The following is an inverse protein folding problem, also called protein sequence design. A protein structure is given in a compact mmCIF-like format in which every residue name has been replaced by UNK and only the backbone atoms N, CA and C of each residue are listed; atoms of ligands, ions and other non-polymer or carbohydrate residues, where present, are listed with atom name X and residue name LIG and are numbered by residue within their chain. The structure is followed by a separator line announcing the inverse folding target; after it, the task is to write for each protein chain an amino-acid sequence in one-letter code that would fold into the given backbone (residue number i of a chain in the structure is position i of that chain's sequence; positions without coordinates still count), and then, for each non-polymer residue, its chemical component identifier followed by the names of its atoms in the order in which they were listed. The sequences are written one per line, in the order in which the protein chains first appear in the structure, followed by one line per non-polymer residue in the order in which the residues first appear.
data_IF_976775777260
#
_entry.id   IF_976775777260
#
_cell.length_a   1.000
_cell.length_b   1.000
_cell.length_c   1.000
_cell.angle_alpha   90.00
_cell.angle_beta   90.00
_cell.angle_gamma   90.00
#
_symmetry.space_group_name_H-M   'P 1'
#
loop_
_entity.id
_entity.type
_entity.pdbx_description
1 polymer ?
#
# COMPACT_ATOMS: atom_id res chain seq x y z
N UNK A 1 23.37 2.77 8.45
CA UNK A 1 22.32 2.83 6.65
C UNK A 1 21.18 3.78 7.00
N UNK A 2 21.00 4.88 6.57
CA UNK A 2 19.43 6.12 7.09
C UNK A 2 18.23 5.13 6.30
N UNK A 3 17.38 4.95 6.54
CA UNK A 3 16.12 4.32 6.36
C UNK A 3 16.34 4.73 4.96
N UNK A 4 15.42 4.14 3.89
CA UNK A 4 15.09 4.60 2.69
C UNK A 4 13.63 4.91 2.43
N UNK A 5 13.27 4.61 3.48
CA UNK A 5 11.94 4.91 4.28
C UNK A 5 11.07 6.29 3.56
N UNK A 6 10.36 6.82 2.88
CA UNK A 6 9.64 8.39 2.42
C UNK A 6 8.12 7.86 3.26
N UNK A 7 7.72 8.76 3.69
CA UNK A 7 6.29 8.53 3.85
C UNK A 7 4.94 8.69 2.23
N UNK A 8 3.68 8.06 2.61
CA UNK A 8 2.89 8.30 1.65
C UNK A 8 2.72 9.70 1.25
N UNK A 9 2.43 10.51 2.38
CA UNK A 9 2.36 12.22 2.37
C UNK A 9 3.37 12.48 1.19
N UNK A 10 4.66 12.52 1.69
CA UNK A 10 5.79 12.68 0.55
C UNK A 10 5.65 12.26 -0.86
N UNK A 11 5.34 10.89 -0.85
CA UNK A 11 5.37 10.34 -2.28
C UNK A 11 4.36 11.18 -3.28
N UNK A 12 2.87 11.00 -2.63
CA UNK A 12 1.84 12.17 -2.93
C UNK A 12 2.17 13.65 -3.48
N UNK A 13 3.41 14.16 -2.49
CA UNK A 13 3.68 15.23 -3.00
C UNK A 13 4.91 16.06 -4.11
N UNK A 14 5.63 14.74 -4.13
CA UNK A 14 6.78 14.44 -5.07
C UNK A 14 6.00 14.33 -6.57
N UNK A 15 4.92 13.47 -6.50
CA UNK A 15 4.16 13.34 -7.42
C UNK A 15 3.35 14.57 -8.38
N UNK A 16 2.74 15.62 -7.13
CA UNK A 16 2.19 16.58 -7.77
C UNK A 16 3.51 17.62 -8.16
N UNK A 17 4.58 17.76 -7.61
CA UNK A 17 5.26 18.79 -7.78
C UNK A 17 6.61 18.21 -9.25
N UNK A 18 6.31 17.34 -9.25
CA UNK A 18 7.62 16.89 -10.72
C UNK A 18 7.12 15.50 -11.88
N UNK A 19 5.94 15.09 -11.12
CA UNK A 19 5.20 13.60 -12.34
C UNK A 19 3.98 14.21 -12.79
N UNK A 20 3.12 15.17 -12.67
CA UNK A 20 1.78 15.61 -12.64
C UNK A 20 2.14 16.01 -14.43
N UNK A 21 1.13 15.07 -15.15
CA UNK A 21 1.19 15.51 -16.63
C UNK A 21 0.50 16.80 -16.54
N UNK A 22 0.83 17.61 -17.69
CA UNK A 22 0.27 18.84 -17.91
C UNK A 22 -1.77 18.33 -18.89
N UNK A 23 -2.62 18.49 -17.39
CA UNK A 23 -3.97 18.73 -17.77
C UNK A 23 -4.44 17.73 -16.36
N UNK A 24 -3.73 17.70 -15.39
CA UNK A 24 -4.31 17.10 -14.14
C UNK A 24 -4.95 18.42 -13.44
N UNK A 25 -5.96 19.27 -12.80
CA UNK A 25 -6.69 19.81 -12.50
C UNK A 25 -6.88 19.68 -10.65
N UNK A 26 -6.38 18.85 -10.41
CA UNK A 26 -7.10 18.17 -9.22
C UNK A 26 -6.23 19.20 -8.08
N UNK A 27 -7.01 19.23 -7.01
CA UNK A 27 -5.95 19.98 -5.62
C UNK A 27 -5.35 18.56 -5.09
N UNK A 28 -4.52 19.47 -4.47
CA UNK A 28 -2.89 18.18 -3.63
C UNK A 28 -3.59 17.56 -2.76
N UNK A 29 -5.15 17.82 -1.99
CA UNK A 29 -5.67 17.23 -0.82
C UNK A 29 -6.39 16.14 -1.55
N UNK A 30 -7.15 15.85 -3.10
CA UNK A 30 -7.35 15.34 -3.69
C UNK A 30 -6.84 14.20 -4.61
N UNK A 31 -5.34 14.61 -4.53
CA UNK A 31 -4.38 13.67 -5.06
C UNK A 31 -4.18 12.89 -3.43
N UNK A 32 -3.62 13.45 -2.68
CA UNK A 32 -3.45 12.62 -1.04
C UNK A 32 -4.57 11.72 -0.55
N UNK A 33 -5.82 12.02 -0.90
CA UNK A 33 -6.93 11.24 -0.62
C UNK A 33 -6.96 9.74 -1.92
N UNK A 34 -6.64 10.14 -3.52
CA UNK A 34 -6.21 9.20 -4.10
C UNK A 34 -5.30 8.26 -3.72
N UNK A 35 -4.22 8.92 -3.08
CA UNK A 35 -2.77 7.71 -2.90
C UNK A 35 -3.32 7.27 -1.54
N UNK A 36 -4.10 7.06 -0.80
CA UNK A 36 -4.23 6.96 1.00
C UNK A 36 -5.37 5.89 0.29
N UNK A 37 -6.56 6.22 -0.34
CA UNK A 37 -7.50 5.05 -1.16
C UNK A 37 -6.77 3.87 -1.83
N UNK A 38 -5.76 4.16 -2.27
CA UNK A 38 -4.90 3.22 -3.29
C UNK A 38 -3.91 2.63 -2.57
N UNK A 39 -3.30 3.21 -1.28
CA UNK A 39 -2.44 2.51 -0.46
C UNK A 39 -3.43 1.76 0.56
N UNK A 40 -4.35 1.91 0.72
CA UNK A 40 -5.80 1.29 1.76
C UNK A 40 -6.14 0.07 0.62
N UNK A 41 -6.52 0.05 -0.44
CA UNK A 41 -6.79 -1.08 -1.25
C UNK A 41 -5.93 -2.27 -1.07
N UNK A 42 -4.50 -1.82 -1.45
CA UNK A 42 -3.36 -2.46 -1.37
C UNK A 42 -3.23 -3.11 0.45
N UNK A 43 -3.24 -2.43 1.36
CA UNK A 43 -3.05 -2.66 2.79
C UNK A 43 -4.21 -3.76 3.14
N UNK A 44 -5.40 -4.16 2.15
CA UNK A 44 -6.56 -4.99 2.86
C UNK A 44 -5.85 -6.28 2.30
N UNK A 45 -4.77 -6.39 1.65
CA UNK A 45 -4.23 -7.93 0.96
C UNK A 45 -3.65 -8.13 1.80
N UNK A 46 -2.47 -7.19 2.24
CA UNK A 46 -0.91 -7.84 3.69
C UNK A 46 -0.70 -6.26 3.99
N UNK A 47 -0.11 -6.58 5.23
CA UNK A 47 0.62 -5.92 5.67
C UNK A 47 1.61 -5.02 5.65
N UNK A 48 1.70 -3.76 4.99
CA UNK A 48 2.67 -2.97 4.88
C UNK A 48 4.15 -3.60 6.12
N UNK A 49 5.19 -3.64 5.84
CA UNK A 49 6.66 -3.95 6.53
C UNK A 49 6.38 -2.76 7.63
N UNK A 50 6.22 -1.49 7.47
CA UNK A 50 6.32 -0.52 8.39
C UNK A 50 5.22 -0.84 9.42
N UNK A 51 4.67 -1.45 8.82
CA UNK A 51 3.62 -1.64 10.18
C UNK A 51 4.00 -2.87 10.72
N UNK A 52 4.87 -3.83 10.18
CA UNK A 52 5.34 -5.11 10.64
C UNK A 52 5.62 -5.18 11.71
N UNK A 53 5.47 -5.46 13.40
CA UNK A 53 6.86 -5.42 14.23
C UNK A 53 8.13 -6.42 13.59
N UNK A 54 9.08 -5.58 14.49
CA UNK A 54 10.27 -5.98 14.08
C UNK A 54 10.06 -7.22 15.30
N UNK A 55 9.69 -8.77 14.62
CA UNK A 55 10.23 -9.52 15.26
C UNK A 55 11.70 -9.97 15.81
N UNK A 56 12.67 -9.66 16.48
CA UNK A 56 13.70 -10.53 16.71
C UNK A 56 13.82 -11.97 16.56
N UNK A 57 14.28 -12.40 15.65
CA UNK A 57 14.63 -13.84 15.50
C UNK A 57 15.19 -14.72 16.46
N UNK A 58 15.71 -13.40 17.76
CA UNK A 58 15.78 -14.19 19.05
C UNK A 58 15.01 -14.08 19.83
N UNK A 59 13.78 -13.69 19.61
CA UNK A 59 12.38 -14.14 20.59
C UNK A 59 11.79 -15.51 20.26
N UNK A 60 12.36 -15.83 18.91
CA UNK A 60 11.99 -17.26 18.44
C UNK A 60 12.84 -18.78 18.79
N UNK A 61 13.90 -18.32 19.68
CA UNK A 61 14.85 -19.05 20.62
C UNK A 61 13.75 -19.77 21.45
N UNK A 62 14.30 -21.26 21.39
CA UNK A 62 13.62 -21.90 22.29
C UNK A 62 13.78 -21.92 23.19
N UNK A 63 12.59 -21.61 24.30
CA UNK A 63 12.97 -21.97 25.75
C UNK A 63 13.26 -23.10 26.51
N UNK A 64 14.11 -22.86 27.21
CA UNK A 64 14.99 -24.11 27.49
C UNK A 64 13.65 -24.69 28.61
N UNK A 65 13.58 -25.88 28.35
CA UNK A 65 12.42 -26.93 28.69
C UNK A 65 13.01 -27.46 30.48
N UNK A 66 11.94 -27.29 30.93
CA UNK A 66 12.11 -27.62 32.44
C UNK A 66 11.71 -29.32 32.24
N UNK A 67 12.25 -29.64 32.51
CA UNK A 67 12.50 -31.32 32.44
C UNK A 67 11.01 -32.43 32.91
N UNK A 68 10.14 -31.61 34.18
CA UNK A 68 9.36 -32.17 34.77
C UNK A 68 8.23 -31.80 33.84
N UNK A 69 8.12 -30.99 32.74
CA UNK A 69 6.49 -30.91 31.86
C UNK A 69 6.30 -32.07 30.63
N UNK A 70 5.16 -32.88 30.54
CA UNK A 70 5.55 -34.04 29.78
C UNK A 70 4.48 -33.71 28.82
N UNK A 71 5.05 -34.12 27.27
CA UNK A 71 3.85 -34.69 26.51
C UNK A 71 3.48 -33.44 25.18
N UNK A 72 4.56 -32.52 25.28
CA UNK A 72 3.95 -32.02 23.60
C UNK A 72 5.11 -32.68 22.80
N UNK A 73 4.58 -33.07 21.83
CA UNK A 73 5.93 -33.37 20.85
C UNK A 73 6.84 -32.34 19.94
N UNK A 74 6.14 -31.26 19.76
CA UNK A 74 6.54 -29.79 19.17
C UNK A 74 7.10 -29.12 20.11
N UNK A 75 8.13 -28.34 19.95
CA UNK A 75 9.21 -27.23 20.21
C UNK A 75 7.79 -26.70 20.04
N UNK A 76 7.47 -25.43 21.82
CA UNK A 76 6.69 -24.62 21.77
C UNK A 76 7.02 -23.32 21.38
N UNK A 77 7.26 -23.00 20.32
CA UNK A 77 7.67 -21.25 19.71
C UNK A 77 7.02 -20.36 20.34
N UNK A 78 7.31 -19.78 21.15
CA UNK A 78 6.74 -18.39 21.91
C UNK A 78 6.09 -17.69 20.39
N UNK A 79 5.10 -17.35 20.43
CA UNK A 79 4.17 -16.76 19.55
C UNK A 79 4.65 -15.31 19.89
N UNK A 80 5.18 -14.45 19.48
CA UNK A 80 5.49 -12.70 20.11
C UNK A 80 4.17 -12.43 20.07
N UNK A 81 3.85 -11.63 21.05
CA UNK A 81 2.39 -10.97 21.45
C UNK A 81 2.44 -9.74 20.38
N UNK A 82 3.44 -9.06 19.62
CA UNK A 82 3.80 -8.16 18.53
C UNK A 82 3.97 -9.35 16.73
N UNK A 83 2.85 -10.23 16.75
CA UNK A 83 2.98 -10.99 15.30
C UNK A 83 1.55 -10.05 14.53
N UNK A 84 0.77 -9.48 14.98
CA UNK A 84 -0.15 -8.36 14.86
C UNK A 84 0.31 -6.50 14.64
N UNK A 85 0.27 -5.99 13.44
CA UNK A 85 0.24 -4.78 12.96
C UNK A 85 -0.33 -3.85 14.14
N UNK A 86 0.48 -2.57 15.26
CA UNK A 86 -0.29 -2.34 15.98
C UNK A 86 -1.51 -1.53 15.36
N UNK A 87 -1.68 -1.25 14.33
CA UNK A 87 -3.01 -0.89 13.73
C UNK A 87 -2.94 -1.20 12.15
N UNK A 88 -4.20 -1.94 11.71
CA UNK A 88 -4.88 -2.30 10.52
C UNK A 88 -4.99 -1.81 9.54
N UNK A 89 -4.98 0.17 10.25
CA UNK A 89 -5.18 0.88 8.76
C UNK A 89 -4.02 1.51 8.12
N UNK A 90 -3.69 1.94 7.24
CA UNK A 90 -2.94 2.79 6.29
C UNK A 90 -3.53 4.34 6.56
N UNK A 91 -2.57 5.47 6.91
CA UNK A 91 -2.71 6.68 7.13
C UNK A 91 -1.73 7.18 6.46
N UNK A 92 -1.72 8.34 6.37
CA UNK A 92 -0.88 9.49 5.35
C UNK A 92 0.67 9.57 5.75
N UNK A 93 1.12 9.44 7.00
CA UNK A 93 2.31 9.73 7.62
C UNK A 93 2.75 8.27 7.21
N UNK A 94 2.12 7.31 6.89
CA UNK A 94 2.60 5.60 7.14
C UNK A 94 3.53 5.61 6.34
N UNK A 95 5.01 4.85 6.70
CA UNK A 95 6.03 4.68 6.07
C UNK A 95 5.88 3.72 4.66
N UNK A 96 6.52 4.24 3.57
CA UNK A 96 6.73 2.75 2.30
C UNK A 96 7.99 2.75 2.34
N UNK A 97 8.24 1.09 1.75
CA UNK A 97 9.36 1.21 1.10
C UNK A 97 9.22 1.20 -0.15
N UNK A 98 10.34 0.87 -1.18
CA UNK A 98 10.60 1.01 -2.63
C UNK A 98 9.39 0.17 -3.29
N UNK A 99 9.90 -1.27 -2.66
CA UNK A 99 8.67 -2.72 -3.34
C UNK A 99 7.36 -2.13 -2.66
N UNK A 100 6.73 -1.47 -2.02
CA UNK A 100 5.63 -1.23 -1.61
C UNK A 100 4.95 -0.12 -2.45
N UNK A 101 5.74 0.95 -2.79
CA UNK A 101 5.61 1.89 -3.49
C UNK A 101 5.13 2.02 -5.01
N UNK A 102 5.98 0.87 -5.27
CA UNK A 102 6.02 -0.05 -6.76
C UNK A 102 4.18 -0.71 -7.01
N UNK A 103 3.79 -1.21 -6.04
CA UNK A 103 2.91 -1.59 -5.68
C UNK A 103 1.68 -0.67 -6.52
N UNK A 104 1.75 -0.29 -5.41
CA UNK A 104 0.61 1.13 -4.93
C UNK A 104 0.70 1.95 -6.20
N UNK A 105 1.65 2.62 -6.20
CA UNK A 105 1.98 3.97 -7.45
C UNK A 105 1.33 3.69 -8.13
N UNK A 106 1.02 2.75 -9.54
CA UNK A 106 0.13 2.27 -10.57
C UNK A 106 -1.12 2.48 -10.30
N UNK A 107 -1.65 1.86 -9.21
CA UNK A 107 -3.24 2.41 -9.00
C UNK A 107 -3.26 3.60 -8.47
N UNK A 108 -2.42 4.01 -7.58
CA UNK A 108 -2.51 5.44 -7.48
C UNK A 108 -2.75 6.61 -8.22
N UNK A 109 -1.99 6.38 -9.70
CA UNK A 109 -2.04 7.04 -10.75
C UNK A 109 -3.42 6.74 -11.66
N UNK A 110 -3.74 5.70 -11.47
CA UNK A 110 -5.21 5.05 -12.08
C UNK A 110 -6.19 5.89 -11.71
N UNK A 111 -6.35 6.10 -10.06
CA UNK A 111 -7.35 6.98 -9.39
C UNK A 111 -7.20 8.35 -9.88
N UNK A 112 -6.03 8.97 -9.22
CA UNK A 112 -5.76 10.62 -9.55
C UNK A 112 -6.63 10.38 -11.54
N UNK A 113 -5.95 9.45 -12.46
CA UNK A 113 -6.57 9.58 -13.56
C UNK A 113 -7.90 9.95 -13.89
N UNK A 114 -8.62 8.94 -13.30
CA UNK A 114 -9.96 8.78 -13.35
C UNK A 114 -11.07 9.79 -12.68
N UNK A 115 -10.21 10.04 -11.63
CA UNK A 115 -10.75 11.11 -10.98
C UNK A 115 -10.86 12.62 -11.78
N UNK A 116 -9.71 12.93 -12.27
CA UNK A 116 -9.43 13.97 -13.37
C UNK A 116 -10.06 13.69 -14.76
N UNK A 117 -10.62 12.38 -14.90
CA UNK A 117 -11.88 12.41 -16.12
C UNK A 117 -13.03 12.63 -15.82
N UNK A 118 -13.41 12.23 -14.40
CA UNK A 118 -14.65 12.38 -14.12
C UNK A 118 -15.31 14.25 -14.23
N UNK A 119 -14.43 15.03 -13.62
CA UNK A 119 -14.34 16.58 -13.97
C UNK A 119 -14.27 16.63 -14.62
N UNK A 120 -13.70 16.50 -15.70
CA UNK A 120 -13.69 16.83 -17.17
C UNK A 120 -14.62 16.31 -17.90
N UNK A 121 -15.10 15.34 -17.82
CA UNK A 121 -16.48 14.65 -18.12
C UNK A 121 -17.84 15.59 -17.41
N UNK A 122 -17.93 15.82 -16.33
CA UNK A 122 -19.02 16.42 -15.49
C UNK A 122 -18.60 18.42 -16.56
N UNK A 123 -17.87 18.67 -16.94
CA UNK A 123 -17.35 20.22 -17.57
C UNK A 123 -17.78 19.86 -18.93
N UNK A 124 -17.88 19.03 -19.58
CA UNK A 124 -18.31 18.69 -21.19
C UNK A 124 -19.60 19.09 -21.14
N UNK A 125 -20.63 19.36 -20.37
CA UNK A 125 -22.01 19.91 -20.17
C UNK A 125 -22.05 21.56 -20.27
N UNK A 126 -20.62 22.22 -19.86
CA UNK A 126 -20.32 23.74 -19.86
C UNK A 126 -19.46 24.34 -21.44
N UNK A 127 -19.29 23.50 -21.81
CA UNK A 127 -18.65 23.41 -23.31
C UNK A 127 -17.33 23.26 -23.73
N UNK A 128 -16.92 22.47 -22.66
CA UNK A 128 -15.18 22.24 -22.40
C UNK A 128 -14.77 21.18 -23.20
N UNK A 129 -13.88 21.13 -24.17
CA UNK A 129 -13.36 19.38 -24.43
C UNK A 129 -12.83 18.62 -23.81
N UNK A 130 -12.76 17.18 -23.65
CA UNK A 130 -12.31 16.62 -23.04
C UNK A 130 -11.36 15.90 -23.63
N UNK A 131 -10.17 16.23 -22.50
CA UNK A 131 -8.88 15.89 -23.18
C UNK A 131 -8.44 14.40 -22.49
N UNK A 132 -7.81 13.39 -23.21
CA UNK A 132 -7.37 12.29 -22.52
C UNK A 132 -8.06 11.15 -22.76
N UNK A 133 -7.78 9.81 -21.97
CA UNK A 133 -8.90 8.58 -21.61
C UNK A 133 -10.29 9.10 -21.26
N UNK A 134 -11.35 8.58 -21.92
CA UNK A 134 -12.42 8.37 -20.81
C UNK A 134 -12.27 7.72 -19.04
N UNK A 135 -13.04 8.21 -18.72
CA UNK A 135 -13.36 7.81 -17.39
C UNK A 135 -13.85 5.97 -17.56
N UNK A 136 -14.46 5.73 -18.16
CA UNK A 136 -14.90 4.35 -17.92
C UNK A 136 -14.06 3.33 -19.02
N UNK A 137 -13.08 3.94 -19.93
CA UNK A 137 -11.75 3.18 -20.19
C UNK A 137 -10.28 3.18 -19.05
N UNK A 138 -10.51 3.99 -18.06
CA UNK A 138 -9.67 3.98 -16.90
C UNK A 138 -9.98 2.66 -16.24
N UNK A 139 -11.35 3.15 -15.71
CA UNK A 139 -12.34 1.92 -14.84
C UNK A 139 -11.77 0.71 -15.19
N UNK A 140 -11.57 0.37 -16.40
CA UNK A 140 -11.55 -1.05 -16.73
C UNK A 140 -10.07 -1.43 -16.74
N UNK A 141 -8.98 -0.63 -16.80
CA UNK A 141 -7.82 -0.47 -16.46
C UNK A 141 -7.75 -0.66 -14.58
N UNK A 142 -8.38 0.10 -14.19
CA UNK A 142 -8.99 -0.05 -12.68
C UNK A 142 -8.85 -1.50 -12.18
N UNK A 143 -9.94 -2.22 -12.42
CA UNK A 143 -10.47 -3.21 -12.20
C UNK A 143 -9.36 -4.50 -12.97
N UNK A 144 -8.64 -4.33 -13.85
CA UNK A 144 -7.83 -5.03 -14.16
C UNK A 144 -6.42 -5.04 -13.06
N UNK A 145 -6.43 -3.83 -13.19
CA UNK A 145 -4.39 -4.20 -11.96
C UNK A 145 -5.38 -4.13 -10.65
N UNK A 146 -6.42 -4.05 -10.43
CA UNK A 146 -7.02 -4.69 -9.01
C UNK A 146 -7.04 -6.00 -8.91
N UNK A 147 -7.06 -6.73 -10.22
CA UNK A 147 -6.72 -8.27 -9.95
C UNK A 147 -5.12 -8.57 -10.24
N UNK A 148 -4.35 -7.82 -10.40
CA UNK A 148 -3.01 -7.80 -10.38
C UNK A 148 -2.54 -7.52 -9.23
N UNK A 149 -2.76 -6.75 -8.49
CA UNK A 149 -2.41 -6.42 -7.05
C UNK A 149 -2.60 -7.34 -6.07
N UNK A 150 -3.45 -7.86 -5.95
CA UNK A 150 -3.92 -8.77 -5.28
C UNK A 150 -3.10 -9.86 -5.72
N UNK A 151 -2.41 -10.38 -6.86
CA UNK A 151 -1.31 -11.52 -6.88
C UNK A 151 0.19 -11.31 -5.79
N UNK A 152 0.16 -9.82 -6.42
CA UNK A 152 1.91 -9.38 -5.87
C UNK A 152 2.21 -9.37 -4.41
N UNK A 153 0.96 -8.72 -4.05
CA UNK A 153 1.06 -8.42 -2.21
C UNK A 153 1.43 -9.78 -1.38
N UNK A 154 1.66 -10.80 -1.78
CA UNK A 154 1.81 -11.50 -0.45
C UNK A 154 3.23 -12.21 -0.71
N UNK A 155 4.08 -11.52 -0.32
CA UNK A 155 5.53 -11.52 -0.01
C UNK A 155 5.47 -11.61 1.70
N UNK A 156 5.26 -13.17 2.13
CA UNK A 156 5.97 -13.28 3.47
C UNK A 156 7.13 -13.89 3.32
N UNK A 157 8.01 -13.58 4.01
CA UNK A 157 9.52 -14.47 3.96
C UNK A 157 8.98 -15.81 4.43
N UNK A 158 9.58 -16.40 3.30
CA UNK A 158 9.75 -17.87 3.55
C UNK A 158 10.96 -18.29 4.85
N UNK A 159 10.93 -18.35 5.96
CA UNK A 159 11.84 -18.73 6.52
C UNK A 159 12.14 -20.47 6.88
N UNK A 160 12.84 -20.56 6.15
CA UNK A 160 13.32 -22.42 6.00
C UNK A 160 14.49 -22.69 7.16
N UNK A 161 14.04 -23.61 8.25
CA UNK A 161 14.93 -24.20 8.67
C UNK A 161 15.90 -24.70 8.34
#
# INVERSE_FOLDING_TARGET
MAELSKTLKELALLFCAKERPVGIVLEEETVLAQALAAARYCGGYGPFDALLPAAPVAAMLPEMHDPRESSSSYPRFPVPDNLYPTSDFVEIDTPLTQSEWAIVRPLFILYVERENAVYLEASRSLGVDVYGRSASEIAQDIVQKEMDVQRLMFCMPIVTV
#
